data_IF_704485795499
#
_entry.id   IF_704485795499
#
_cell.length_a   1.000
_cell.length_b   1.000
_cell.length_c   1.000
_cell.angle_alpha   90.00
_cell.angle_beta   90.00
_cell.angle_gamma   90.00
#
_symmetry.space_group_name_H-M   'P 1'
#
loop_
_entity.id
_entity.type
_entity.pdbx_description
1 polymer ?
#
# COMPACT_ATOMS: atom_id res chain seq x y z
N UNK A 1 18.50 -6.76 6.53
CA UNK A 1 19.03 -6.27 7.01
C UNK A 1 18.56 -6.38 8.77
N UNK A 2 19.33 -6.01 9.77
CA UNK A 2 19.36 -5.71 11.05
C UNK A 2 18.53 -4.19 11.52
N UNK A 3 18.80 -3.60 10.51
CA UNK A 3 18.44 -2.14 10.95
C UNK A 3 16.63 -2.14 10.34
N UNK A 4 16.34 -1.43 11.39
CA UNK A 4 14.58 -1.11 11.61
C UNK A 4 14.20 -0.02 9.71
N UNK A 5 13.92 -1.21 8.77
CA UNK A 5 13.50 -0.46 7.66
C UNK A 5 12.05 -0.02 7.55
N UNK A 6 12.05 0.82 6.48
CA UNK A 6 10.96 2.01 6.32
C UNK A 6 9.61 1.58 6.07
N UNK A 7 9.81 0.81 5.56
CA UNK A 7 8.38 0.09 4.78
C UNK A 7 7.84 -0.87 6.16
N UNK A 8 8.71 -1.18 6.97
CA UNK A 8 7.83 -2.15 8.13
C UNK A 8 7.20 -1.06 9.53
N UNK A 9 8.05 -0.19 9.40
CA UNK A 9 7.81 1.53 10.06
C UNK A 9 6.49 2.19 10.12
N UNK A 10 6.38 1.92 8.59
CA UNK A 10 5.00 2.26 7.53
C UNK A 10 4.10 1.23 8.51
N UNK A 11 4.21 0.34 8.22
CA UNK A 11 3.22 -1.28 8.11
C UNK A 11 2.82 -1.29 9.53
N UNK A 12 3.74 -0.77 10.42
CA UNK A 12 3.55 -0.51 11.93
C UNK A 12 2.56 0.43 12.42
N UNK A 13 2.83 1.70 11.51
CA UNK A 13 1.51 2.69 11.44
C UNK A 13 0.14 2.41 11.21
N UNK A 14 0.23 1.97 10.24
CA UNK A 14 -0.98 1.63 9.15
C UNK A 14 -1.85 0.52 10.13
N UNK A 15 -1.29 -0.38 10.60
CA UNK A 15 -1.71 -1.53 11.66
C UNK A 15 -2.51 -0.86 12.83
N UNK A 16 -1.25 0.43 13.50
CA UNK A 16 -1.89 0.56 14.29
C UNK A 16 -3.17 1.92 14.07
N UNK A 17 -2.91 2.55 13.02
CA UNK A 17 -4.58 3.29 12.73
C UNK A 17 -5.74 2.30 12.29
N UNK A 18 -5.28 0.85 11.56
CA UNK A 18 -6.33 0.56 11.20
C UNK A 18 -7.09 -0.18 13.00
N UNK A 19 -6.39 -0.39 13.62
CA UNK A 19 -6.97 -1.12 14.88
C UNK A 19 -7.49 -0.07 15.63
N UNK A 20 -7.03 1.13 15.36
CA UNK A 20 -8.25 2.48 16.29
C UNK A 20 -6.87 2.57 17.58
N UNK A 21 -5.61 2.37 17.40
CA UNK A 21 -4.42 2.65 18.62
C UNK A 21 -3.53 3.31 18.47
N UNK A 22 -3.43 3.81 16.48
CA UNK A 22 -2.91 5.18 16.56
C UNK A 22 -2.85 6.63 17.44
N UNK A 23 -1.92 7.42 18.04
CA UNK A 23 -2.33 8.77 18.55
C UNK A 23 -1.42 9.76 17.46
N UNK A 24 -1.62 10.83 18.49
CA UNK A 24 -0.34 11.81 17.96
C UNK A 24 0.65 11.90 18.75
N UNK A 25 0.75 11.19 19.88
CA UNK A 25 1.59 10.86 20.70
C UNK A 25 2.65 10.02 20.37
N UNK A 26 2.27 9.12 19.79
CA UNK A 26 2.75 7.46 19.42
C UNK A 26 3.59 8.26 17.75
N UNK A 27 2.63 9.09 17.36
CA UNK A 27 3.74 9.37 16.01
C UNK A 27 4.79 10.55 15.84
N UNK A 28 4.47 11.31 17.21
CA UNK A 28 5.48 12.10 17.12
C UNK A 28 6.60 11.49 18.00
N UNK A 29 6.31 10.89 18.71
CA UNK A 29 7.45 10.55 20.07
C UNK A 29 7.96 9.58 19.43
N UNK A 30 7.43 8.14 19.17
CA UNK A 30 7.94 7.04 18.52
C UNK A 30 8.44 6.87 17.47
N UNK A 31 7.41 7.48 16.44
CA UNK A 31 8.07 6.82 15.06
C UNK A 31 8.93 8.41 14.13
N UNK A 32 8.42 9.76 14.40
CA UNK A 32 8.79 10.92 13.63
C UNK A 32 10.10 10.79 14.23
N UNK A 33 11.46 10.51 15.20
CA UNK A 33 12.58 10.44 15.34
C UNK A 33 13.35 9.53 14.25
N UNK A 34 12.83 8.78 14.18
CA UNK A 34 13.16 7.29 13.36
C UNK A 34 13.34 8.23 11.49
N UNK A 35 11.61 8.54 11.32
CA UNK A 35 11.63 9.15 10.14
C UNK A 35 12.60 9.94 9.71
N UNK A 36 12.34 11.12 10.08
CA UNK A 36 13.46 11.94 10.25
C UNK A 36 14.70 11.75 10.22
N UNK A 37 15.47 11.06 10.91
CA UNK A 37 16.71 10.16 10.56
C UNK A 37 16.96 9.86 9.58
N UNK A 38 16.13 9.00 9.40
CA UNK A 38 16.30 8.28 7.47
C UNK A 38 15.92 9.22 6.13
N UNK A 39 15.26 10.03 6.50
CA UNK A 39 14.96 11.53 5.58
C UNK A 39 16.18 11.63 4.34
N UNK A 40 15.74 10.97 3.22
CA UNK A 40 16.38 11.55 2.53
C UNK A 40 16.73 13.21 1.62
N UNK A 41 18.04 13.35 1.41
CA UNK A 41 18.34 14.66 0.70
C UNK A 41 16.87 15.05 0.07
N UNK A 42 16.35 14.22 -0.17
CA UNK A 42 15.36 14.78 -1.50
C UNK A 42 14.06 14.62 -0.68
N UNK A 43 13.74 15.03 0.52
CA UNK A 43 12.88 14.83 1.85
C UNK A 43 12.06 14.24 1.88
N UNK A 44 12.45 13.06 1.30
CA UNK A 44 11.30 11.53 1.32
C UNK A 44 12.01 10.98 2.08
N UNK A 45 11.28 9.81 2.47
CA UNK A 45 11.82 8.75 3.53
C UNK A 45 12.06 7.68 2.06
N UNK A 46 13.27 6.83 2.54
CA UNK A 46 13.72 5.96 1.25
C UNK A 46 12.84 4.54 1.60
N UNK A 47 12.76 3.68 0.33
CA UNK A 47 12.39 2.26 0.02
C UNK A 47 13.16 1.36 0.96
N UNK A 48 14.08 1.15 1.23
CA UNK A 48 14.95 0.75 1.72
C UNK A 48 16.66 1.37 2.17
N UNK A 49 16.27 1.05 3.83
CA UNK A 49 17.34 1.83 4.41
C UNK A 49 18.99 1.21 4.37
N UNK A 50 20.02 1.61 4.22
CA UNK A 50 21.01 1.25 3.76
C UNK A 50 21.06 -0.09 3.24
N UNK A 51 21.13 -0.21 2.11
CA UNK A 51 20.58 -1.78 1.01
C UNK A 51 21.53 -1.55 0.47
N UNK A 52 23.15 -1.45 0.63
CA UNK A 52 24.00 -1.29 0.50
C UNK A 52 24.96 -2.61 1.65
N UNK A 53 24.38 -3.46 2.26
CA UNK A 53 24.59 -4.29 3.44
C UNK A 53 25.08 -5.59 2.54
N UNK A 54 26.25 -5.62 3.52
CA UNK A 54 26.29 -7.69 3.35
C UNK A 54 25.88 -8.36 3.85
N UNK A 55 24.24 -8.45 4.23
CA UNK A 55 23.32 -9.16 4.74
C UNK A 55 23.00 -10.11 3.59
N UNK A 56 23.22 -11.71 4.08
CA UNK A 56 22.63 -12.23 3.06
C UNK A 56 20.69 -11.73 2.58
N UNK A 57 20.73 -11.33 1.24
CA UNK A 57 19.29 -11.13 0.57
C UNK A 57 19.57 -11.91 -1.07
N UNK A 58 18.17 -11.93 -1.56
CA UNK A 58 17.77 -12.08 -3.01
C UNK A 58 18.93 -11.37 -3.84
N UNK A 59 19.07 -12.11 -4.93
CA UNK A 59 19.86 -11.52 -6.32
C UNK A 59 19.87 -9.55 -6.40
N UNK A 60 18.41 -9.97 -6.44
CA UNK A 60 17.61 -8.61 -6.70
C UNK A 60 17.94 -7.31 -5.90
N UNK A 61 18.58 -7.71 -4.68
CA UNK A 61 18.75 -6.65 -3.96
C UNK A 61 20.16 -5.85 -3.91
N UNK A 62 20.89 -6.82 -4.57
CA UNK A 62 22.19 -6.96 -4.18
C UNK A 62 22.26 -5.48 -5.30
N UNK A 63 21.67 -4.85 -6.09
CA UNK A 63 21.88 -3.79 -7.04
C UNK A 63 21.41 -2.35 -6.72
N UNK A 64 20.21 -2.71 -5.34
CA UNK A 64 19.34 -2.00 -4.89
C UNK A 64 19.86 -0.51 -4.70
N UNK A 65 20.07 0.44 -4.83
CA UNK A 65 20.10 1.64 -4.39
C UNK A 65 19.51 2.68 -3.33
N UNK A 66 19.91 3.42 -2.62
CA UNK A 66 19.16 3.98 -1.86
C UNK A 66 18.53 5.40 -2.32
N UNK A 67 17.09 5.37 -2.75
CA UNK A 67 16.18 6.17 -3.14
C UNK A 67 14.82 6.82 -2.08
N UNK A 68 14.73 7.93 -1.92
CA UNK A 68 13.36 8.41 -2.00
C UNK A 68 11.92 7.79 -2.20
N UNK A 69 11.16 6.90 -1.80
CA UNK A 69 10.25 6.22 -2.38
C UNK A 69 8.76 7.19 -2.44
N UNK A 70 8.15 7.41 -3.00
CA UNK A 70 6.90 7.90 -3.07
C UNK A 70 5.45 7.09 -1.96
N UNK A 71 5.93 5.57 -2.23
CA UNK A 71 4.75 5.31 -1.19
C UNK A 71 5.19 5.19 0.62
N UNK A 72 6.57 5.25 0.68
CA UNK A 72 7.01 5.73 2.40
C UNK A 72 6.21 6.37 2.51
N UNK A 73 6.73 7.47 1.79
CA UNK A 73 7.03 9.23 2.31
C UNK A 73 5.11 9.66 2.10
N UNK A 74 4.21 9.12 1.13
CA UNK A 74 3.16 9.71 0.93
C UNK A 74 2.19 9.01 2.52
N UNK A 75 2.58 7.87 2.41
CA UNK A 75 2.24 7.30 3.45
C UNK A 75 2.09 7.87 5.25
N UNK A 76 3.67 8.09 5.15
CA UNK A 76 3.77 8.76 6.91
C UNK A 76 3.09 10.22 6.44
N UNK A 77 3.17 11.12 5.59
CA UNK A 77 2.78 12.46 5.35
C UNK A 77 1.03 12.46 5.28
N UNK A 78 0.67 11.50 4.57
CA UNK A 78 -0.99 10.84 4.55
C UNK A 78 -1.14 10.78 6.49
N UNK A 79 -0.88 10.29 6.95
CA UNK A 79 -1.16 9.99 8.57
C UNK A 79 -0.76 10.92 9.20
N UNK A 80 0.36 11.90 8.71
CA UNK A 80 0.41 13.28 9.77
C UNK A 80 -0.85 14.08 9.63
N UNK A 81 -0.99 14.32 8.39
CA UNK A 81 -1.98 14.94 7.67
C UNK A 81 -3.73 14.92 8.61
N UNK A 82 -3.74 13.42 8.30
CA UNK A 82 -5.22 12.90 8.77
C UNK A 82 -5.24 12.90 10.25
N UNK A 83 -4.23 12.65 11.05
CA UNK A 83 -4.60 13.19 12.50
C UNK A 83 -3.96 14.50 12.97
N UNK A 84 -4.37 15.39 11.97
CA UNK A 84 -3.99 16.65 11.94
C UNK A 84 -2.48 17.16 12.80
N UNK A 85 -1.52 16.43 12.58
CA UNK A 85 -0.03 17.38 12.94
C UNK A 85 0.59 18.12 12.20
N UNK A 86 1.19 18.86 12.80
CA UNK A 86 1.94 19.86 12.29
C UNK A 86 3.43 19.78 12.36
N UNK A 87 4.14 18.82 11.33
CA UNK A 87 5.49 19.06 12.30
C UNK A 87 6.33 19.51 10.95
N UNK A 88 7.52 20.19 10.89
CA UNK A 88 8.59 20.48 10.00
C UNK A 88 8.86 19.79 8.92
N UNK A 89 8.94 18.70 8.97
CA UNK A 89 9.90 17.90 8.18
C UNK A 89 8.42 17.41 7.03
N UNK A 90 7.23 17.72 7.24
CA UNK A 90 5.82 17.45 6.31
C UNK A 90 6.20 18.59 4.98
N UNK A 91 6.77 19.41 5.10
CA UNK A 91 7.19 20.66 4.19
C UNK A 91 7.75 20.01 3.05
N UNK A 92 8.62 19.40 3.59
CA UNK A 92 10.18 18.99 2.43
C UNK A 92 9.48 17.40 1.65
N UNK A 93 8.56 16.80 2.39
CA UNK A 93 8.08 15.38 2.43
C UNK A 93 6.90 15.74 1.15
N UNK A 94 6.18 17.31 1.35
CA UNK A 94 4.85 17.69 0.56
C UNK A 94 5.44 17.79 -1.16
N UNK A 95 6.88 18.39 -0.49
CA UNK A 95 7.41 18.67 -2.44
C UNK A 95 7.59 17.42 -2.99
N UNK A 96 8.58 17.04 -1.79
CA UNK A 96 9.07 15.11 -2.97
C UNK A 96 7.74 14.39 -3.53
N UNK A 97 6.37 14.50 -2.25
CA UNK A 97 5.56 14.03 -2.76
C UNK A 97 4.85 14.08 -4.44
N UNK A 98 4.21 15.37 -4.53
CA UNK A 98 4.21 16.78 -5.85
C UNK A 98 4.88 15.79 -7.11
N UNK A 99 6.16 16.44 -6.66
CA UNK A 99 7.14 16.20 -7.80
C UNK A 99 7.40 14.83 -8.08
N UNK A 100 7.08 13.44 -7.00
CA UNK A 100 6.95 12.19 -7.67
C UNK A 100 5.86 11.54 -8.04
N UNK A 101 4.69 12.56 -7.96
CA UNK A 101 3.35 12.26 -8.78
C UNK A 101 3.57 12.73 -10.03
N UNK A 102 4.08 13.56 -10.13
CA UNK A 102 4.86 14.41 -11.69
C UNK A 102 5.49 13.65 -12.28
N UNK A 103 6.34 13.19 -11.64
CA UNK A 103 7.59 12.01 -12.16
C UNK A 103 7.12 10.90 -12.72
N UNK A 104 6.34 9.99 -11.87
CA UNK A 104 6.20 8.56 -11.71
C UNK A 104 5.09 8.68 -13.00
N UNK A 105 4.20 9.17 -12.76
CA UNK A 105 3.14 9.43 -13.62
C UNK A 105 2.12 8.11 -13.30
N UNK A 106 1.91 7.00 -14.71
CA UNK A 106 1.00 6.21 -14.39
C UNK A 106 1.77 4.74 -14.39
N UNK A 107 3.34 4.97 -14.77
CA UNK A 107 4.26 3.95 -14.52
C UNK A 107 4.51 2.94 -13.69
N UNK A 108 3.70 3.74 -12.56
CA UNK A 108 3.78 2.65 -11.32
C UNK A 108 2.37 2.22 -10.31
N UNK A 109 1.17 2.90 -11.16
CA UNK A 109 -0.11 2.95 -10.55
C UNK A 109 -0.54 1.11 -10.77
N UNK A 110 -0.14 -0.04 -11.41
CA UNK A 110 0.18 -1.27 -11.32
C UNK A 110 0.27 -1.73 -9.93
N UNK A 111 1.00 -0.90 -9.29
CA UNK A 111 1.20 -1.38 -7.71
C UNK A 111 0.17 -1.27 -6.78
N UNK A 112 -0.54 -2.03 -6.75
CA UNK A 112 -1.84 -2.11 -5.88
C UNK A 112 -1.68 -2.12 -4.53
N UNK A 113 -0.31 -2.07 -4.40
CA UNK A 113 0.11 -2.36 -2.59
C UNK A 113 0.41 -0.69 -2.51
N UNK A 114 0.68 -0.44 -3.14
CA UNK A 114 1.54 1.57 -3.23
C UNK A 114 0.20 2.59 -3.09
N UNK A 115 -0.53 2.22 -4.15
CA UNK A 115 -1.93 3.06 -4.30
C UNK A 115 -2.98 3.26 -2.70
N UNK A 116 -2.93 2.57 -1.69
CA UNK A 116 -3.73 2.81 -1.14
C UNK A 116 -2.72 4.03 0.00
N UNK A 117 -1.77 3.84 -0.36
CA UNK A 117 -0.55 4.83 0.71
C UNK A 117 -0.63 6.19 0.13
N UNK A 118 -0.40 6.20 -1.39
CA UNK A 118 -0.94 7.76 -1.88
C UNK A 118 -2.29 8.22 -1.80
N UNK A 119 -3.25 7.55 -1.88
CA UNK A 119 -4.68 7.40 -1.81
C UNK A 119 -4.93 8.13 -0.10
N UNK A 120 -4.15 7.86 0.69
CA UNK A 120 -4.07 7.62 2.08
C UNK A 120 -3.79 9.34 2.23
N UNK A 121 -2.62 10.01 1.70
CA UNK A 121 -2.20 11.38 1.61
C UNK A 121 -3.14 12.03 0.81
N UNK A 122 -3.38 11.45 -0.39
CA UNK A 122 -4.37 12.30 -1.36
C UNK A 122 -6.29 12.47 -0.79
N UNK A 123 -6.52 11.90 0.44
CA UNK A 123 -7.52 11.45 0.82
C UNK A 123 -7.63 12.81 2.24
N UNK A 124 -6.51 13.48 2.62
CA UNK A 124 -6.18 14.29 4.35
C UNK A 124 -5.49 15.37 3.92
N UNK A 125 -4.65 15.79 2.64
CA UNK A 125 -3.73 16.91 2.29
C UNK A 125 -4.56 17.90 2.10
N UNK A 126 -4.16 19.12 2.71
CA UNK A 126 -4.65 20.17 2.77
C UNK A 126 -5.33 20.69 1.21
N UNK A 127 -4.47 20.39 0.47
CA UNK A 127 -4.65 20.84 -1.00
C UNK A 127 -5.41 19.85 -1.45
N UNK A 128 -6.75 20.18 -1.46
CA UNK A 128 -7.74 19.76 -2.33
C UNK A 128 -8.16 19.59 -3.54
N UNK A 129 -7.38 20.86 -4.33
CA UNK A 129 -7.45 21.03 -5.66
C UNK A 129 -6.40 20.16 -6.13
N UNK A 130 -5.04 20.19 -5.65
CA UNK A 130 -4.07 19.31 -6.13
C UNK A 130 -4.65 17.67 -5.81
N UNK A 131 -4.91 17.30 -5.01
CA UNK A 131 -5.94 16.10 -4.70
C UNK A 131 -6.49 15.63 -5.66
N UNK A 132 -7.36 15.93 -5.66
CA UNK A 132 -8.65 15.99 -6.91
C UNK A 132 -8.29 15.84 -8.08
N UNK A 133 -7.21 16.53 -8.58
CA UNK A 133 -6.81 16.20 -10.03
C UNK A 133 -5.70 15.07 -10.01
N UNK A 134 -4.86 14.75 -9.24
CA UNK A 134 -4.02 13.55 -8.99
C UNK A 134 -4.89 12.30 -8.59
N UNK A 135 -5.98 12.42 -7.83
CA UNK A 135 -7.10 11.34 -8.52
C UNK A 135 -8.04 10.93 -9.42
N UNK A 136 -8.21 11.92 -10.19
CA UNK A 136 -8.81 12.08 -11.31
C UNK A 136 -7.75 11.38 -12.18
N UNK A 137 -6.67 11.82 -12.23
CA UNK A 137 -5.58 11.38 -13.23
C UNK A 137 -5.25 9.75 -13.11
N UNK A 138 -5.06 9.29 -11.47
CA UNK A 138 -4.69 8.27 -11.28
C UNK A 138 -6.35 7.49 -12.14
N UNK A 139 -7.54 7.65 -11.67
CA UNK A 139 -8.96 6.80 -11.73
C UNK A 139 -8.43 6.31 -13.72
N UNK A 140 -8.60 7.75 -14.22
CA UNK A 140 -8.02 7.76 -15.76
C UNK A 140 -6.85 6.25 -16.14
N UNK A 141 -6.13 6.48 -15.13
CA UNK A 141 -4.85 6.16 -15.55
C UNK A 141 -4.40 4.24 -15.60
N UNK A 142 -5.99 3.99 -14.46
CA UNK A 142 -5.87 2.94 -14.06
C UNK A 142 -6.62 2.00 -14.81
N UNK A 143 -7.91 2.57 -15.05
CA UNK A 143 -9.09 1.86 -16.28
C UNK A 143 -8.59 2.04 -18.05
N UNK A 144 -7.21 3.37 -18.16
CA UNK A 144 -6.88 3.01 -19.65
C UNK A 144 -5.65 2.14 -19.93
N UNK A 145 -4.99 1.40 -18.61
CA UNK A 145 -3.82 0.99 -18.74
C UNK A 145 -4.52 -0.60 -18.53
N UNK A 146 -5.82 -1.00 -17.74
CA UNK A 146 -6.54 -2.06 -17.81
C UNK A 146 -5.47 -3.27 -16.69
N UNK A 147 -4.92 -2.83 -15.90
CA UNK A 147 -3.99 -3.23 -14.85
C UNK A 147 -4.30 -4.52 -14.19
N UNK A 148 -5.50 -5.22 -14.27
CA UNK A 148 -6.32 -6.06 -13.82
C UNK A 148 -6.09 -7.05 -14.47
N UNK A 149 -5.41 -8.24 -13.95
CA UNK A 149 -5.67 -9.99 -14.41
C UNK A 149 -6.98 -10.33 -14.86
N UNK A 150 -7.50 -10.31 -15.39
CA UNK A 150 -8.65 -10.81 -16.08
C UNK A 150 -9.32 -12.67 -16.26
N UNK A 151 -8.53 -12.80 -16.07
CA UNK A 151 -8.21 -14.70 -16.16
C UNK A 151 -8.13 -14.87 -15.00
N UNK A 152 -9.45 -15.76 -14.42
CA UNK A 152 -9.50 -16.56 -13.06
C UNK A 152 -9.13 -17.65 -13.19
N UNK A 153 -8.47 -18.45 -14.21
CA UNK A 153 -7.55 -19.62 -14.54
C UNK A 153 -6.33 -19.16 -14.00
N UNK A 154 -5.73 -18.70 -14.07
CA UNK A 154 -3.96 -17.60 -13.92
C UNK A 154 -4.02 -18.02 -12.20
N UNK A 155 -3.37 -18.93 -11.70
CA UNK A 155 -2.52 -19.48 -10.58
C UNK A 155 -2.36 -18.13 -9.90
N UNK A 156 -1.93 -17.29 -10.67
CA UNK A 156 -1.49 -16.16 -9.88
C UNK A 156 -2.73 -14.88 -9.66
N UNK A 157 -3.59 -15.29 -10.04
CA UNK A 157 -4.77 -13.93 -10.09
C UNK A 157 -4.79 -13.74 -8.18
N UNK A 158 -4.69 -12.32 -8.08
CA UNK A 158 -5.41 -11.49 -6.77
C UNK A 158 -3.74 -11.86 -6.45
N UNK A 159 -2.23 -12.36 -6.69
CA UNK A 159 -1.53 -12.02 -6.18
C UNK A 159 -0.13 -10.70 -7.00
N UNK A 160 0.42 -10.55 -6.32
CA UNK A 160 1.40 -9.47 -6.76
C UNK A 160 1.91 -9.57 -8.04
N UNK A 161 1.32 -8.56 -9.14
CA UNK A 161 2.15 -8.49 -10.55
C UNK A 161 0.40 -8.72 -11.39
N UNK A 162 -0.40 -9.62 -10.58
CA UNK A 162 -1.65 -9.96 -11.28
C UNK A 162 -3.57 -9.39 -10.44
N UNK A 163 -3.32 -8.04 -10.32
CA UNK A 163 -4.32 -7.93 -9.24
C UNK A 163 -5.39 -8.14 -9.49
N UNK A 164 -7.06 -8.01 -9.05
CA UNK A 164 -8.06 -8.26 -9.49
C UNK A 164 -8.07 -6.39 -8.61
N UNK A 165 -9.82 -6.36 -9.21
CA UNK A 165 -10.39 -5.19 -8.88
C UNK A 165 -10.90 -4.86 -7.39
N UNK A 166 -10.91 -5.60 -6.19
CA UNK A 166 -10.70 -5.66 -5.17
C UNK A 166 -9.62 -5.34 -4.71
N UNK A 167 -8.14 -5.22 -4.99
CA UNK A 167 -6.88 -4.70 -5.20
C UNK A 167 -6.80 -3.09 -5.18
N UNK A 168 -7.58 -2.68 -5.74
CA UNK A 168 -7.65 -1.18 -5.88
C UNK A 168 -9.11 -0.60 -5.26
N UNK A 169 -10.33 -1.30 -5.10
CA UNK A 169 -11.45 -1.22 -4.82
C UNK A 169 -11.50 -2.00 -3.16
N UNK A 170 -10.96 -2.03 -2.49
CA UNK A 170 -11.30 -2.89 -0.84
C UNK A 170 -12.72 -2.78 -0.18
N UNK A 171 -13.06 -1.29 -0.86
CA UNK A 171 -14.09 -1.18 0.52
C UNK A 171 -15.88 -0.57 -0.91
N UNK A 172 -16.77 -0.50 -0.63
CA UNK A 172 -17.73 -0.24 -1.68
C UNK A 172 -17.99 0.73 -1.51
N UNK A 173 -17.37 2.01 -0.56
CA UNK A 173 -17.40 3.23 -0.05
C UNK A 173 -15.73 3.93 -0.57
N UNK A 174 -15.21 3.28 -1.27
CA UNK A 174 -13.60 3.72 -1.25
C UNK A 174 -13.25 4.93 -2.12
N UNK A 175 -12.16 5.89 -2.41
CA UNK A 175 -12.09 6.46 -3.61
C UNK A 175 -12.53 6.23 -4.66
N UNK A 176 -11.75 4.87 -5.00
CA UNK A 176 -12.08 4.33 -6.21
C UNK A 176 -12.65 3.51 -6.49
N UNK A 177 -13.64 3.12 -5.65
CA UNK A 177 -14.65 1.93 -5.69
C UNK A 177 -15.41 2.07 -6.66
N UNK A 178 -15.48 3.26 -7.36
CA UNK A 178 -16.50 3.41 -8.69
C UNK A 178 -15.82 3.04 -9.58
N UNK A 179 -14.32 2.91 -9.48
CA UNK A 179 -13.57 2.43 -11.18
C UNK A 179 -14.10 1.29 -11.93
N UNK A 180 -14.92 0.16 -10.93
CA UNK A 180 -15.68 -1.24 -11.45
C UNK A 180 -16.72 -1.07 -10.92
N UNK A 181 -17.25 -2.13 -12.03
CA UNK A 181 -19.22 -2.24 -11.66
C UNK A 181 -19.83 -3.21 -10.95
N UNK A 182 -20.87 -3.36 -10.24
CA UNK A 182 -21.14 -4.10 -9.87
C UNK A 182 -21.13 -5.58 -9.84
N UNK A 183 -20.96 -5.86 -11.45
CA UNK A 183 -21.08 -6.88 -11.70
C UNK A 183 -19.65 -7.68 -11.83
N UNK A 184 -18.67 -7.01 -12.00
CA UNK A 184 -17.32 -6.96 -11.92
C UNK A 184 -16.77 -7.20 -10.35
N UNK A 185 -17.32 -6.58 -9.96
CA UNK A 185 -17.30 -6.59 -8.05
C UNK A 185 -17.53 -7.96 -7.31
N UNK A 186 -18.95 -8.28 -8.39
CA UNK A 186 -19.35 -9.28 -7.40
C UNK A 186 -18.45 -10.41 -8.24
N UNK A 187 -18.31 -10.33 -9.72
CA UNK A 187 -17.42 -11.57 -9.62
C UNK A 187 -16.29 -11.74 -8.97
N UNK A 188 -15.30 -11.06 -9.07
CA UNK A 188 -14.11 -11.01 -8.39
C UNK A 188 -14.32 -11.48 -6.92
N UNK A 189 -15.35 -11.00 -6.13
CA UNK A 189 -15.75 -11.81 -4.77
C UNK A 189 -16.04 -12.90 -4.95
N UNK A 190 -16.57 -13.57 -5.58
CA UNK A 190 -17.26 -14.57 -6.06
C UNK A 190 -15.69 -15.96 -6.27
N UNK A 191 -15.05 -15.02 -6.84
CA UNK A 191 -13.49 -15.55 -7.23
C UNK A 191 -12.76 -16.23 -6.27
N UNK A 192 -12.39 -14.83 -5.29
CA UNK A 192 -11.83 -14.76 -4.07
C UNK A 192 -12.38 -16.10 -3.07
N UNK A 193 -14.07 -15.94 -3.10
CA UNK A 193 -14.29 -17.06 -2.32
C UNK A 193 -14.22 -18.93 -2.35
N UNK A 194 -14.41 -19.04 -4.09
CA UNK A 194 -13.88 -19.97 -4.56
C UNK A 194 -12.39 -20.09 -4.42
N UNK A 195 -11.17 -19.42 -4.03
CA UNK A 195 -9.90 -19.68 -4.27
C UNK A 195 -9.71 -20.15 -2.59
N UNK A 196 -10.31 -19.85 -1.85
CA UNK A 196 -10.17 -20.23 -0.50
C UNK A 196 -9.84 -22.35 -0.31
N UNK A 197 -8.72 -22.41 0.40
CA UNK A 197 -8.25 -23.60 0.33
C UNK A 197 -8.96 -24.44 1.50
N UNK A 198 -8.33 -25.25 1.85
CA UNK A 198 -9.36 -25.94 2.50
C UNK A 198 -8.97 -25.92 4.20
N UNK A 199 -7.71 -25.38 4.15
CA UNK A 199 -7.59 -25.10 5.90
C UNK A 199 -8.27 -23.46 6.36
N UNK A 200 -8.58 -22.78 4.94
CA UNK A 200 -9.01 -21.14 4.91
C UNK A 200 -8.72 -20.69 4.61
N UNK A 201 -7.53 -20.99 4.17
CA UNK A 201 -6.09 -19.90 3.72
C UNK A 201 -6.48 -19.55 2.27
N UNK A 202 -5.90 -18.12 1.95
CA UNK A 202 -5.18 -17.72 0.74
C UNK A 202 -4.15 -18.20 0.31
N UNK A 203 -3.65 -18.98 -0.72
CA UNK A 203 -2.19 -19.45 -0.91
C UNK A 203 -1.42 -17.60 -1.54
N UNK A 204 -0.02 -17.99 -1.22
CA UNK A 204 0.80 -16.74 -2.12
C UNK A 204 2.14 -17.73 -2.82
N UNK A 205 2.44 -17.14 -3.76
CA UNK A 205 4.20 -17.52 -4.01
C UNK A 205 5.21 -16.93 -3.41
N UNK A 206 4.48 -15.86 -2.38
CA UNK A 206 5.55 -15.14 -2.20
C UNK A 206 6.94 -15.62 -1.00
N UNK A 207 7.95 -15.61 -1.02
CA UNK A 207 8.11 -16.18 0.56
C UNK A 207 9.29 -16.65 -0.21
N UNK A 208 10.67 -16.75 0.65
CA UNK A 208 12.02 -17.02 0.53
C UNK A 208 12.09 -19.05 0.62
N UNK A 209 11.51 -18.86 1.80
CA UNK A 209 11.07 -20.36 2.64
C UNK A 209 9.50 -20.61 2.64
N UNK A 210 9.43 -21.71 2.91
CA UNK A 210 7.94 -22.58 3.63
C UNK A 210 7.56 -21.49 5.21
N UNK A 211 8.44 -20.91 5.80
CA UNK A 211 7.86 -20.60 6.99
C UNK A 211 7.40 -19.00 6.44
N UNK A 212 8.07 -18.32 5.80
CA UNK A 212 7.82 -16.57 5.26
C UNK A 212 6.47 -17.35 4.27
N UNK A 213 6.78 -17.88 3.70
CA UNK A 213 5.51 -18.50 2.90
C UNK A 213 4.25 -17.84 3.37
N UNK A 214 4.12 -18.92 4.75
CA UNK A 214 3.49 -19.07 5.54
C UNK A 214 2.61 -17.82 6.39
N UNK A 215 3.69 -17.23 6.20
CA UNK A 215 3.53 -15.71 6.95
C UNK A 215 2.82 -14.62 6.16
N UNK A 216 3.18 -14.75 4.79
CA UNK A 216 2.51 -14.29 4.01
C UNK A 216 1.30 -14.73 3.79
N UNK A 217 0.73 -16.08 3.46
CA UNK A 217 -0.21 -16.16 3.45
C UNK A 217 -1.60 -15.88 4.42
N UNK A 218 -0.55 -16.08 5.96
CA UNK A 218 -1.78 -14.85 7.13
C UNK A 218 -1.84 -13.78 6.38
N UNK A 219 -0.75 -13.00 6.07
CA UNK A 219 -2.00 -11.67 5.44
C UNK A 219 -2.34 -11.63 4.34
N UNK A 220 -2.21 -12.56 3.29
CA UNK A 220 -3.51 -12.56 2.35
C UNK A 220 -4.44 -12.76 3.08
N UNK A 221 -4.80 -13.92 3.78
CA UNK A 221 -6.05 -14.13 3.74
C UNK A 221 -6.68 -13.39 5.44
N UNK A 222 -5.87 -12.81 5.76
CA UNK A 222 -6.65 -11.36 6.34
C UNK A 222 -6.89 -10.24 5.51
N UNK A 223 -6.71 -10.16 4.95
CA UNK A 223 -6.55 -9.13 3.78
C UNK A 223 -7.75 -9.56 2.72
N UNK A 224 -7.94 -10.35 2.37
CA UNK A 224 -9.37 -11.17 2.10
C UNK A 224 -10.08 -11.04 2.73
N UNK A 225 -10.89 -11.70 3.79
CA UNK A 225 -11.41 -11.60 4.37
C UNK A 225 -12.05 -10.12 5.35
N UNK A 226 -10.97 -9.11 5.50
CA UNK A 226 -11.37 -8.15 5.67
C UNK A 226 -11.93 -7.74 4.06
N UNK A 227 -11.64 -7.21 3.18
CA UNK A 227 -12.69 -7.23 2.22
C UNK A 227 -14.09 -7.86 1.68
N UNK A 228 -14.02 -9.50 1.77
CA UNK A 228 -15.38 -9.74 2.02
C UNK A 228 -16.09 -9.24 3.16
N UNK A 229 -15.83 -8.89 4.16
CA UNK A 229 -16.25 -8.56 5.23
C UNK A 229 -17.14 -7.12 5.14
N UNK A 230 -15.85 -6.13 4.17
CA UNK A 230 -16.36 -5.10 3.37
C UNK A 230 -17.37 -4.43 2.89
N UNK A 231 -18.10 -6.14 1.70
CA UNK A 231 -19.04 -6.18 0.70
C UNK A 231 -19.66 -7.60 1.59
N UNK A 232 -20.07 -7.62 2.98
CA UNK A 232 -20.97 -8.13 3.18
C UNK A 232 -21.19 -9.84 3.08
N UNK A 233 -19.72 -10.18 2.62
CA UNK A 233 -20.01 -11.81 2.05
C UNK A 233 -19.96 -12.55 3.34
N UNK A 234 -19.17 -12.18 4.33
CA UNK A 234 -19.32 -12.90 5.65
C UNK A 234 -19.31 -12.21 6.64
N UNK A 235 -20.70 -12.73 7.49
CA UNK A 235 -20.57 -12.58 8.75
C UNK A 235 -19.94 -11.42 9.86
N UNK A 236 -20.42 -9.98 10.43
CA UNK A 236 -19.52 -10.02 11.69
C UNK A 236 -20.15 -10.76 13.12
N UNK A 237 -19.06 -11.74 13.01
CA UNK A 237 -19.52 -11.91 14.88
C UNK A 237 -19.30 -11.01 15.99
#
# INVERSE_FOLDING_TARGET
SPESQPLFSVMALETLDEVGYLNKEIILEDFMPYFEKITTDKGGIPWMFKPLSNYPCQDHFKTVKEWAALSTTSSVLGLLEKYNINHPWMVTAEEFVWSEFERIQDRHSFCYLCVPRWLCFLAHTKNRIKADKQINYLKESILLKNFRCADYSDEGWGLYGKPHSLDYAPFPTGILATLYDQKLINADLDELIRRQKQDGRWDTWYGLSEGTRLEWAGMQTLYTLKILKNYERIDTV
#
